data_IF_699538499079
#
_entry.id   IF_699538499079
#
_cell.length_a   1.000
_cell.length_b   1.000
_cell.length_c   1.000
_cell.angle_alpha   90.00
_cell.angle_beta   90.00
_cell.angle_gamma   90.00
#
_symmetry.space_group_name_H-M   'P 1'
#
loop_
_entity.id
_entity.type
_entity.pdbx_description
1 polymer ?
#
# COMPACT_ATOMS: atom_id res chain seq x y z
N UNK A 1 -0.04 7.88 14.53
CA UNK A 1 -0.51 9.08 13.83
C UNK A 1 0.43 10.20 14.51
N UNK A 2 0.88 10.87 14.09
CA UNK A 2 2.08 12.13 14.90
C UNK A 2 1.93 13.28 14.15
N UNK A 3 1.43 14.55 14.55
CA UNK A 3 0.53 15.94 14.00
C UNK A 3 1.78 16.71 14.64
N UNK A 4 2.01 17.67 13.27
CA UNK A 4 3.17 19.28 13.17
C UNK A 4 2.23 20.49 13.41
N UNK A 5 2.66 21.46 13.07
CA UNK A 5 1.82 22.48 12.97
C UNK A 5 1.52 22.69 11.60
N UNK A 6 2.02 21.79 10.43
CA UNK A 6 2.29 22.06 9.37
C UNK A 6 1.79 20.50 8.56
N UNK A 7 1.92 19.40 9.39
CA UNK A 7 2.01 18.07 8.87
C UNK A 7 1.03 17.16 9.58
N UNK A 8 0.26 16.24 8.50
CA UNK A 8 -0.08 15.03 9.97
C UNK A 8 0.57 13.59 8.67
N UNK A 9 1.38 13.44 10.12
CA UNK A 9 2.15 12.06 9.62
C UNK A 9 1.06 10.80 10.39
N UNK A 10 1.52 9.94 9.19
CA UNK A 10 0.20 8.55 9.56
C UNK A 10 1.29 7.34 9.01
N UNK A 11 1.37 6.68 9.53
CA UNK A 11 1.90 5.21 9.82
C UNK A 11 0.82 4.25 9.60
N UNK A 12 0.34 3.58 8.49
CA UNK A 12 -1.03 3.24 8.26
C UNK A 12 -0.74 1.58 7.72
N UNK A 13 -0.90 0.31 8.16
CA UNK A 13 -1.07 -0.74 7.87
C UNK A 13 -1.51 -1.38 6.42
N UNK A 14 -1.48 -2.00 5.35
CA UNK A 14 -2.29 -1.89 4.09
C UNK A 14 -2.52 -3.78 4.04
N UNK A 15 -3.63 -3.71 3.99
CA UNK A 15 -4.03 -5.41 3.43
C UNK A 15 -4.29 -5.73 2.28
N UNK A 16 -3.91 -5.97 1.41
CA UNK A 16 -4.31 -5.76 -0.08
C UNK A 16 -4.03 -7.15 -0.90
N UNK A 17 -4.96 -7.70 -1.36
CA UNK A 17 -4.82 -9.33 -2.09
C UNK A 17 -3.75 -9.01 -3.80
N UNK A 18 -2.34 -9.63 -3.47
CA UNK A 18 -1.88 -9.61 -4.57
C UNK A 18 -2.45 -10.50 -5.70
N UNK A 19 -2.20 -10.57 -6.68
CA UNK A 19 -1.96 -11.49 -8.17
C UNK A 19 -0.70 -11.84 -7.95
N UNK A 20 -0.32 -13.19 -7.99
CA UNK A 20 0.85 -14.25 -8.70
C UNK A 20 0.45 -14.50 -10.02
N UNK A 21 0.62 -13.51 -11.50
CA UNK A 21 0.50 -14.01 -12.80
C UNK A 21 1.42 -14.62 -12.97
N UNK A 22 1.20 -16.63 -12.47
CA UNK A 22 1.84 -17.76 -12.70
C UNK A 22 1.49 -17.75 -14.29
N UNK A 23 3.32 -17.97 -14.72
CA UNK A 23 3.67 -18.12 -16.38
C UNK A 23 2.56 -18.94 -17.09
N UNK A 24 2.88 -18.26 -18.29
CA UNK A 24 1.59 -18.52 -19.86
C UNK A 24 1.72 -19.81 -20.35
N UNK A 25 2.00 -20.40 -19.44
CA UNK A 25 2.15 -22.36 -19.91
C UNK A 25 0.70 -23.63 -19.82
N UNK A 26 -0.35 -22.78 -19.32
CA UNK A 26 -1.53 -23.31 -18.69
C UNK A 26 -2.60 -22.55 -19.26
N UNK A 27 -3.31 -23.12 -20.54
CA UNK A 27 -5.12 -22.86 -20.63
C UNK A 27 -6.07 -23.23 -20.13
N UNK A 28 -6.35 -22.85 -18.55
CA UNK A 28 -6.47 -22.97 -17.26
C UNK A 28 -7.06 -21.74 -17.00
N UNK A 29 -8.36 -22.02 -17.43
CA UNK A 29 -9.60 -20.63 -16.71
C UNK A 29 -9.36 -19.87 -15.34
N UNK A 30 -8.98 -20.90 -14.33
CA UNK A 30 -8.48 -21.11 -12.85
C UNK A 30 -8.76 -19.78 -12.79
N UNK A 31 -9.65 -18.78 -11.76
CA UNK A 31 -9.11 -17.76 -11.50
C UNK A 31 -7.61 -17.71 -10.44
N UNK A 32 -6.91 -16.52 -11.12
CA UNK A 32 -5.65 -16.36 -10.61
C UNK A 32 -5.81 -16.08 -9.27
N UNK A 33 -4.68 -17.29 -8.74
CA UNK A 33 -4.86 -17.76 -7.20
C UNK A 33 -4.19 -16.02 -6.37
N UNK A 34 -5.06 -15.29 -5.35
CA UNK A 34 -5.06 -14.15 -4.60
C UNK A 34 -4.17 -14.96 -3.59
N UNK A 35 -2.52 -14.07 -3.03
CA UNK A 35 -2.15 -13.88 -2.28
C UNK A 35 -2.98 -12.83 -1.06
N UNK A 36 -2.59 -13.38 0.16
CA UNK A 36 -3.31 -11.64 0.78
C UNK A 36 -1.56 -11.47 1.93
N UNK A 37 -1.70 -10.23 1.23
CA UNK A 37 -0.11 -9.69 1.25
C UNK A 37 -0.59 -7.94 2.52
N UNK A 38 0.15 -7.64 2.73
CA UNK A 38 0.46 -7.00 3.86
C UNK A 38 1.47 -5.82 3.73
N UNK A 39 1.64 -4.74 3.21
CA UNK A 39 2.52 -3.37 4.08
C UNK A 39 2.41 -2.45 4.68
N UNK A 40 3.48 -1.80 5.65
CA UNK A 40 3.09 -0.28 6.19
C UNK A 40 3.66 1.00 5.29
N UNK A 41 2.78 1.65 5.56
CA UNK A 41 3.06 2.71 4.29
C UNK A 41 3.18 4.34 5.66
N UNK A 42 3.86 4.94 5.45
CA UNK A 42 3.97 6.48 5.64
C UNK A 42 2.96 7.74 4.51
N UNK A 43 2.60 7.76 5.54
CA UNK A 43 1.68 9.39 4.53
C UNK A 43 2.03 10.27 5.45
N UNK A 44 2.70 11.31 4.59
CA UNK A 44 2.86 12.95 4.81
C UNK A 44 1.88 14.13 4.48
N UNK A 45 0.89 14.20 4.87
CA UNK A 45 -0.17 15.26 4.16
C UNK A 45 0.25 16.37 5.06
N UNK A 46 0.39 17.62 3.38
CA UNK A 46 0.31 19.30 4.45
C UNK A 46 -0.98 19.57 4.29
N UNK A 47 -0.57 20.44 5.61
CA UNK A 47 -2.09 21.07 6.10
C UNK A 47 -2.65 22.03 5.26
N UNK A 48 -1.69 22.87 5.12
CA UNK A 48 -2.30 23.98 3.97
C UNK A 48 -2.77 23.83 2.50
N UNK A 49 -1.90 22.47 2.22
CA UNK A 49 -2.44 22.32 0.97
C UNK A 49 -3.31 21.07 0.43
N UNK A 50 -3.24 20.22 1.19
CA UNK A 50 -3.84 18.76 1.18
C UNK A 50 -2.96 17.93 0.09
N UNK A 51 -1.67 18.16 0.32
CA UNK A 51 -0.95 17.59 -0.70
C UNK A 51 -0.24 16.33 0.07
N UNK A 52 -0.29 15.15 -0.57
CA UNK A 52 0.15 14.17 0.32
C UNK A 52 1.21 13.21 -0.67
N UNK A 53 2.48 13.04 0.42
CA UNK A 53 3.18 11.61 0.06
C UNK A 53 2.99 10.87 0.65
N UNK A 54 3.14 9.57 -0.15
CA UNK A 54 3.38 8.10 0.42
C UNK A 54 4.31 6.90 0.07
N UNK A 55 5.24 6.99 1.39
CA UNK A 55 6.37 5.86 1.25
C UNK A 55 6.23 4.88 1.58
N UNK A 56 6.50 3.35 0.98
CA UNK A 56 6.63 2.49 1.65
C UNK A 56 7.86 2.86 2.79
N UNK A 57 7.42 1.84 4.14
CA UNK A 57 8.38 1.34 5.30
C UNK A 57 8.84 0.11 5.02
N UNK A 58 9.94 -0.15 4.79
CA UNK A 58 10.82 -1.08 4.77
C UNK A 58 11.42 -1.20 5.81
N UNK A 59 11.57 -2.80 6.41
CA UNK A 59 12.58 -3.06 8.17
C UNK A 59 13.70 -3.43 7.76
#
# INVERSE_FOLDING_TARGET
TQETDTSVIIRSGIFYSGIIAGCSCSDDPTPTDTQNEYCEILFNINKNTGITTASLISD
#
